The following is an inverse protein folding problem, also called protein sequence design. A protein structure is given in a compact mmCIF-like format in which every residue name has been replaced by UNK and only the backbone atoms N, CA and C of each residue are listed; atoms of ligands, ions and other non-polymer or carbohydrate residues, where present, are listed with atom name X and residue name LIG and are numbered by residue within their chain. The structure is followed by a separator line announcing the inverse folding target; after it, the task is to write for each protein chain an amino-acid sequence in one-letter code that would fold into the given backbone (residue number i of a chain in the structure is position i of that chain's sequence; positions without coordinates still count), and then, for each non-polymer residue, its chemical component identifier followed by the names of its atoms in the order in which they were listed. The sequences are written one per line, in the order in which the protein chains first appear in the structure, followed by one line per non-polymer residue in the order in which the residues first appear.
data_IF_901290000503
#
_entry.id   IF_901290000503
#
_cell.length_a   1.000
_cell.length_b   1.000
_cell.length_c   1.000
_cell.angle_alpha   90.00
_cell.angle_beta   90.00
_cell.angle_gamma   90.00
#
_symmetry.space_group_name_H-M   'P 1'
#
loop_
_entity.id
_entity.type
_entity.pdbx_description
1 polymer ?
#
# COMPACT_ATOMS: atom_id res chain seq x y z
N UNK A 1 23.43 15.79 -5.19
CA UNK A 1 21.56 15.99 -6.23
C UNK A 1 22.31 14.92 -6.64
N UNK A 2 20.99 13.79 -7.38
CA UNK A 2 20.81 13.54 -8.28
C UNK A 2 20.65 13.92 -9.73
N UNK A 3 21.24 13.65 -10.57
CA UNK A 3 21.31 14.36 -11.77
C UNK A 3 20.70 13.24 -12.98
N UNK A 4 19.68 13.74 -13.37
CA UNK A 4 18.80 12.74 -14.70
C UNK A 4 19.14 12.82 -15.93
N UNK A 5 19.34 11.81 -16.79
CA UNK A 5 20.09 11.80 -17.75
C UNK A 5 18.86 11.74 -18.89
N UNK A 6 17.71 10.75 -18.82
CA UNK A 6 16.90 10.56 -19.80
C UNK A 6 15.22 10.25 -19.34
N UNK A 7 14.09 10.76 -19.83
CA UNK A 7 12.87 10.20 -19.40
C UNK A 7 11.96 9.51 -20.40
N UNK A 8 11.46 8.08 -20.00
CA UNK A 8 10.48 7.61 -20.93
C UNK A 8 9.41 7.29 -19.98
N UNK A 9 8.56 7.00 -20.77
CA UNK A 9 7.18 6.51 -20.75
C UNK A 9 7.05 4.94 -20.83
N UNK A 10 6.55 4.63 -19.29
CA UNK A 10 6.20 2.83 -18.79
C UNK A 10 4.73 2.60 -19.04
N UNK A 11 4.35 2.20 -20.15
CA UNK A 11 2.75 2.52 -20.47
C UNK A 11 1.97 1.15 -20.19
N UNK A 12 2.69 0.28 -19.13
CA UNK A 12 1.90 -1.07 -18.36
C UNK A 12 1.83 -0.20 -16.89
N UNK A 13 2.77 0.42 -16.31
CA UNK A 13 3.06 0.98 -14.85
C UNK A 13 2.26 2.43 -15.11
N UNK A 14 2.10 3.22 -15.94
CA UNK A 14 1.75 4.61 -16.14
C UNK A 14 2.74 5.16 -15.15
N UNK A 15 3.96 5.01 -15.42
CA UNK A 15 4.70 5.89 -14.86
C UNK A 15 5.83 6.66 -15.98
N UNK A 16 6.29 7.56 -15.51
CA UNK A 16 8.33 8.48 -15.69
C UNK A 16 8.97 7.47 -15.53
N UNK A 17 10.03 7.34 -16.56
CA UNK A 17 11.13 6.33 -16.11
C UNK A 17 12.18 6.55 -16.72
N UNK A 18 13.31 7.29 -15.37
CA UNK A 18 14.66 7.76 -15.78
C UNK A 18 15.54 7.57 -15.61
N UNK A 19 16.63 7.78 -15.87
CA UNK A 19 18.05 7.12 -15.61
C UNK A 19 18.99 8.32 -14.93
N UNK A 20 19.64 8.10 -13.90
CA UNK A 20 20.31 9.01 -13.68
C UNK A 20 21.69 8.73 -12.73
N UNK A 21 22.18 9.62 -11.90
CA UNK A 21 23.42 9.63 -11.58
C UNK A 21 23.79 10.42 -10.26
N UNK A 22 23.96 9.82 -8.96
CA UNK A 22 24.78 10.63 -7.64
C UNK A 22 25.97 9.82 -7.46
N UNK A 23 26.42 10.01 -6.14
CA UNK A 23 27.36 9.15 -5.56
C UNK A 23 26.88 8.69 -4.23
N UNK A 24 27.83 8.15 -3.72
CA UNK A 24 27.56 7.27 -2.53
C UNK A 24 27.68 7.94 -1.55
N UNK A 25 28.56 9.32 -0.87
CA UNK A 25 27.89 10.40 -0.09
C UNK A 25 26.46 10.70 -0.39
N UNK A 26 26.12 11.03 -0.87
CA UNK A 26 24.42 11.25 -1.78
C UNK A 26 23.51 10.31 -0.96
N UNK A 27 23.84 9.13 -1.04
CA UNK A 27 23.24 8.11 -1.09
C UNK A 27 22.82 7.61 0.46
N UNK A 28 24.26 8.02 1.29
CA UNK A 28 24.25 7.50 2.65
C UNK A 28 23.35 8.72 3.43
N UNK A 29 23.45 10.01 2.54
CA UNK A 29 22.49 11.23 3.34
C UNK A 29 21.09 11.32 3.41
N UNK A 30 20.78 11.01 1.97
CA UNK A 30 19.16 11.32 1.05
C UNK A 30 18.92 9.88 1.16
N UNK A 31 19.49 8.96 0.39
CA UNK A 31 18.59 7.81 -0.19
C UNK A 31 19.01 6.28 1.24
N UNK A 32 19.73 6.62 2.05
CA UNK A 32 19.17 5.76 3.07
C UNK A 32 18.77 5.68 3.98
N UNK A 33 18.19 6.78 4.89
CA UNK A 33 16.93 6.96 5.08
C UNK A 33 15.59 6.84 4.69
N UNK A 34 15.45 6.54 3.98
CA UNK A 34 14.33 6.46 2.62
C UNK A 34 14.10 4.94 3.03
N UNK A 35 15.11 3.92 3.55
CA UNK A 35 14.99 2.73 3.92
C UNK A 35 14.46 2.33 5.53
N UNK A 36 14.71 3.21 5.92
CA UNK A 36 14.22 2.95 7.50
C UNK A 36 12.99 3.08 7.83
N UNK A 37 11.86 3.57 6.49
CA UNK A 37 10.43 4.21 6.36
C UNK A 37 9.98 2.45 6.37
N UNK A 38 10.99 1.33 6.08
CA UNK A 38 10.30 -0.12 6.17
C UNK A 38 10.96 -1.01 7.07
N UNK A 39 11.53 -0.90 8.36
CA UNK A 39 12.18 -1.56 8.99
C UNK A 39 11.37 -2.35 9.91
N UNK A 40 10.62 -3.27 10.16
CA UNK A 40 10.27 -4.20 10.71
C UNK A 40 10.65 -5.70 10.29
N UNK A 41 11.97 -5.84 10.67
CA UNK A 41 12.38 -7.06 10.69
C UNK A 41 12.85 -7.98 9.19
N UNK A 42 13.71 -7.13 8.81
CA UNK A 42 14.77 -7.99 7.74
C UNK A 42 15.64 -8.65 8.53
N UNK A 43 15.60 -10.17 9.11
CA UNK A 43 16.50 -10.93 9.47
C UNK A 43 17.72 -10.72 8.43
N UNK A 44 19.15 -10.13 8.98
CA UNK A 44 20.24 -9.74 8.71
C UNK A 44 20.39 -11.48 7.84
N UNK A 45 20.19 -11.59 6.24
CA UNK A 45 20.53 -13.01 5.76
C UNK A 45 21.90 -12.60 5.40
N UNK A 46 22.86 -14.14 5.06
CA UNK A 46 24.31 -13.94 5.43
C UNK A 46 25.41 -13.58 5.17
N UNK A 47 25.91 -13.21 6.26
CA UNK A 47 26.67 -12.08 6.62
C UNK A 47 27.71 -11.86 5.30
N UNK A 48 28.07 -13.55 4.78
CA UNK A 48 29.72 -13.79 4.26
C UNK A 48 29.77 -13.39 2.79
N UNK A 49 27.89 -12.74 1.98
CA UNK A 49 28.24 -11.83 0.73
C UNK A 49 28.11 -10.61 0.71
N UNK A 50 27.79 -9.96 2.05
CA UNK A 50 27.47 -8.52 2.06
C UNK A 50 28.90 -8.24 2.52
N UNK A 51 29.56 -9.18 3.20
CA UNK A 51 30.97 -8.88 3.19
C UNK A 51 31.96 -8.73 2.50
N UNK A 52 31.85 -9.79 0.99
CA UNK A 52 32.71 -9.40 0.03
C UNK A 52 32.18 -8.07 -0.81
N UNK A 53 30.97 -7.73 -0.75
CA UNK A 53 30.56 -6.31 -1.73
C UNK A 53 30.98 -5.02 -0.81
N UNK A 54 30.88 -4.95 0.85
CA UNK A 54 31.64 -4.14 1.30
C UNK A 54 33.13 -3.70 0.83
N UNK A 55 33.97 -5.03 1.17
CA UNK A 55 35.41 -4.85 0.60
C UNK A 55 35.21 -4.37 -0.76
N UNK A 56 35.06 -5.17 -1.95
CA UNK A 56 34.85 -4.41 -2.85
C UNK A 56 34.69 -3.10 -3.01
N UNK A 57 33.43 -2.21 -2.79
CA UNK A 57 32.80 -1.17 -2.65
C UNK A 57 34.08 -0.03 -2.14
N UNK A 58 35.03 -0.73 -0.87
CA UNK A 58 36.06 -0.09 0.02
C UNK A 58 37.24 -0.15 -1.72
N UNK A 59 36.73 -0.59 -2.37
CA UNK A 59 38.17 -1.37 -3.02
C UNK A 59 37.87 -0.12 -4.76
N UNK A 60 37.08 0.32 -4.77
CA UNK A 60 36.38 1.56 -5.65
C UNK A 60 35.44 0.61 -6.74
N UNK A 61 34.68 -0.13 -6.18
CA UNK A 61 33.74 -0.60 -6.85
C UNK A 61 32.63 0.03 -7.24
N UNK A 62 32.18 0.49 -8.48
CA UNK A 62 30.99 1.18 -8.21
C UNK A 62 29.47 0.27 -8.34
N UNK A 63 28.50 0.15 -7.60
CA UNK A 63 27.74 -0.76 -7.31
C UNK A 63 26.66 -1.05 -8.53
N UNK A 64 25.60 -2.14 -8.83
CA UNK A 64 24.95 -1.82 -9.88
C UNK A 64 23.92 -0.87 -8.78
N UNK A 65 22.81 0.01 -9.97
CA UNK A 65 22.03 0.95 -9.80
C UNK A 65 20.44 0.81 -8.87
N UNK A 66 20.63 1.87 -7.91
CA UNK A 66 19.12 1.44 -7.43
C UNK A 66 18.13 2.30 -8.04
N UNK A 67 16.93 1.76 -7.73
CA UNK A 67 15.79 2.00 -7.84
C UNK A 67 14.81 2.98 -7.12
N UNK A 68 14.76 3.97 -7.29
CA UNK A 68 13.82 5.05 -6.61
C UNK A 68 12.50 5.03 -6.96
N UNK A 69 11.46 4.99 -6.66
CA UNK A 69 10.02 5.13 -6.58
C UNK A 69 9.52 6.21 -5.97
N UNK A 70 8.66 7.12 -6.58
CA UNK A 70 7.48 7.40 -6.17
C UNK A 70 5.82 7.47 -6.63
N UNK A 71 4.85 8.10 -6.03
CA UNK A 71 3.81 8.16 -6.49
C UNK A 71 3.28 10.19 -6.86
N UNK A 72 3.02 9.87 -7.76
CA UNK A 72 2.50 11.12 -8.09
C UNK A 72 1.74 11.17 -9.77
N UNK A 73 0.63 11.45 -9.86
CA UNK A 73 -0.22 11.38 -10.86
C UNK A 73 -0.06 12.84 -11.93
N UNK A 74 0.45 13.86 -12.02
CA UNK A 74 0.64 14.73 -12.54
C UNK A 74 2.36 14.68 -13.21
N UNK A 75 3.25 14.51 -12.41
CA UNK A 75 4.43 13.71 -12.94
C UNK A 75 4.77 12.40 -13.37
N UNK A 76 3.68 11.64 -13.10
CA UNK A 76 4.13 10.62 -14.19
C UNK A 76 3.65 10.07 -15.50
N UNK A 77 3.11 11.19 -16.39
CA UNK A 77 2.84 11.26 -17.37
C UNK A 77 4.28 11.92 -18.11
N UNK A 78 4.57 12.92 -17.12
CA UNK A 78 5.74 14.34 -17.81
C UNK A 78 6.53 13.21 -18.16
N UNK A 79 6.87 13.68 -19.85
CA UNK A 79 8.14 13.83 -20.70
C UNK A 79 9.13 14.53 -20.26
N UNK A 80 9.41 15.50 -18.90
CA UNK A 80 10.02 16.46 -19.60
C UNK A 80 11.13 16.56 -18.50
N UNK A 81 12.09 16.28 -18.65
CA UNK A 81 13.45 15.96 -17.96
C UNK A 81 13.29 16.98 -16.67
N UNK A 82 13.54 18.24 -16.95
CA UNK A 82 14.04 19.43 -15.86
C UNK A 82 12.85 19.39 -14.96
N UNK A 83 11.45 19.12 -15.27
CA UNK A 83 10.15 18.92 -14.68
C UNK A 83 10.57 17.80 -13.71
N UNK A 84 10.65 16.86 -14.32
CA UNK A 84 11.05 15.47 -13.03
C UNK A 84 11.97 15.57 -12.07
N UNK A 85 13.25 15.96 -12.87
CA UNK A 85 14.78 16.63 -12.06
C UNK A 85 14.26 17.11 -10.54
N UNK A 86 13.16 18.21 -11.16
CA UNK A 86 12.73 19.06 -10.07
C UNK A 86 12.11 18.86 -9.01
N UNK A 87 10.82 17.72 -9.47
CA UNK A 87 10.04 16.75 -8.36
C UNK A 87 11.01 16.25 -7.77
N UNK A 88 12.07 15.17 -8.14
CA UNK A 88 12.60 14.03 -7.29
C UNK A 88 13.57 14.75 -6.39
N UNK A 89 13.80 15.95 -7.05
CA UNK A 89 15.10 16.90 -5.82
C UNK A 89 14.47 17.59 -4.36
N UNK A 90 13.00 17.63 -5.02
CA UNK A 90 12.05 18.83 -4.17
C UNK A 90 11.17 17.38 -2.84
N UNK A 91 10.89 16.30 -3.69
CA UNK A 91 10.81 15.30 -2.61
C UNK A 91 11.06 14.19 -2.55
N UNK A 92 12.56 14.14 -2.40
CA UNK A 92 13.22 13.05 -2.19
C UNK A 92 12.93 12.54 -0.82
N UNK A 93 12.73 12.82 0.21
CA UNK A 93 12.12 12.42 1.43
C UNK A 93 11.08 11.71 1.56
N UNK A 94 10.41 11.86 0.03
CA UNK A 94 8.66 11.08 0.23
C UNK A 94 9.29 10.00 -1.03
N UNK A 95 9.83 9.56 -1.53
CA UNK A 95 10.38 8.22 -2.07
C UNK A 95 10.61 7.43 -1.61
N UNK A 96 10.92 6.22 -2.23
CA UNK A 96 11.04 4.70 -1.53
C UNK A 96 12.46 4.03 -2.74
N UNK A 97 12.82 3.27 -2.21
CA UNK A 97 13.96 2.50 -2.43
C UNK A 97 13.16 1.11 -2.85
N UNK A 98 12.83 0.83 -4.06
CA UNK A 98 12.04 -0.29 -4.74
C UNK A 98 13.11 -1.25 -5.12
N UNK A 99 14.39 -0.87 -5.76
CA UNK A 99 15.18 -1.85 -5.57
C UNK A 99 16.65 -1.24 -4.76
N UNK A 100 17.37 -2.46 -4.17
CA UNK A 100 18.60 -1.93 -3.72
C UNK A 100 18.71 -1.45 -2.27
N UNK A 101 17.70 -1.93 -1.79
CA UNK A 101 18.29 -1.72 0.31
C UNK A 101 19.21 -2.27 1.21
N UNK A 102 18.99 -3.58 0.39
CA UNK A 102 20.36 -4.66 0.98
C UNK A 102 21.96 -3.97 0.26
N UNK A 103 21.78 -3.18 -0.78
CA UNK A 103 22.92 -2.45 -1.41
C UNK A 103 23.81 -1.08 -0.39
N UNK A 104 22.32 -0.42 -0.40
CA UNK A 104 22.86 0.79 0.56
C UNK A 104 22.68 0.25 2.06
N UNK A 105 22.25 -0.88 2.58
CA UNK A 105 22.82 -1.42 3.65
C UNK A 105 24.39 -1.45 3.91
N UNK A 106 24.88 -2.10 2.95
CA UNK A 106 26.32 -2.17 2.57
C UNK A 106 26.89 -1.51 2.38
N UNK A 107 26.86 -0.13 1.37
CA UNK A 107 27.14 0.81 2.01
C UNK A 107 27.60 1.37 3.24
N UNK A 108 26.64 1.65 4.07
CA UNK A 108 26.71 2.27 5.55
C UNK A 108 27.45 1.69 6.15
N UNK A 109 27.55 0.64 6.30
CA UNK A 109 28.94 -0.45 6.69
C UNK A 109 30.12 -0.42 6.10
N UNK A 110 30.32 -0.05 4.63
CA UNK A 110 31.06 0.35 4.16
C UNK A 110 31.77 1.72 4.23
N UNK A 111 31.16 2.58 4.39
CA UNK A 111 31.46 3.61 5.05
C UNK A 111 32.21 3.97 5.81
N UNK A 112 31.56 2.89 7.22
CA UNK A 112 32.58 2.96 8.25
C UNK A 112 33.71 2.47 8.39
N UNK A 113 34.59 2.37 6.67
CA UNK A 113 36.37 1.59 6.95
C UNK A 113 37.12 2.98 6.38
N UNK A 114 38.38 2.98 6.98
CA UNK A 114 39.11 4.13 6.84
C UNK A 114 39.20 4.00 5.41
N UNK A 115 39.02 3.61 4.27
CA UNK A 115 39.39 3.92 2.84
C UNK A 115 38.33 3.92 2.25
N UNK A 116 37.07 4.46 2.44
CA UNK A 116 35.60 4.71 1.84
C UNK A 116 36.08 5.56 1.42
N UNK A 117 35.80 5.95 -0.07
CA UNK A 117 35.32 6.75 -1.46
C UNK A 117 33.86 7.11 -1.42
N UNK A 118 33.41 8.11 -0.51
CA UNK A 118 32.18 8.73 -1.13
C UNK A 118 31.67 9.40 -2.50
N UNK A 119 32.63 9.80 -3.22
CA UNK A 119 32.37 9.94 -4.55
C UNK A 119 32.63 9.55 -5.81
N UNK A 120 32.56 8.04 -5.35
CA UNK A 120 32.59 7.19 -6.79
C UNK A 120 30.37 7.47 -6.75
N UNK A 121 30.48 7.25 -8.36
CA UNK A 121 29.25 7.14 -8.77
C UNK A 121 28.48 6.16 -7.94
N UNK A 122 27.33 6.78 -8.55
CA UNK A 122 26.23 5.61 -8.19
C UNK A 122 25.18 5.82 -9.07
N UNK A 123 24.31 4.95 -9.91
CA UNK A 123 23.41 5.05 -10.60
C UNK A 123 22.16 4.60 -10.39
N UNK A 124 21.13 5.50 -10.76
CA UNK A 124 20.00 5.45 -10.31
C UNK A 124 18.77 5.54 -11.32
N UNK A 125 17.70 4.73 -10.81
CA UNK A 125 16.76 4.45 -11.65
C UNK A 125 15.89 5.15 -11.05
N UNK A 126 14.59 5.99 -11.97
CA UNK A 126 13.68 6.98 -10.77
C UNK A 126 12.60 7.03 -11.41
N UNK A 127 11.46 6.17 -10.86
CA UNK A 127 10.31 5.97 -11.64
C UNK A 127 9.22 6.53 -10.78
N UNK A 128 8.38 7.60 -11.36
CA UNK A 128 7.28 8.38 -10.55
C UNK A 128 6.06 7.62 -10.98
N UNK A 129 5.12 6.70 -10.71
CA UNK A 129 3.99 6.21 -11.23
C UNK A 129 2.89 7.19 -10.52
N UNK A 130 1.65 6.94 -11.49
CA UNK A 130 0.50 7.66 -11.50
C UNK A 130 -0.62 6.96 -9.97
N UNK A 131 0.02 5.85 -9.93
CA UNK A 131 -0.79 4.83 -8.56
C UNK A 131 0.54 3.84 -7.67
N UNK A 132 -0.02 3.57 -6.64
CA UNK A 132 0.49 2.47 -6.03
C UNK A 132 0.74 1.30 -6.59
N UNK A 133 -0.86 0.83 -6.60
CA UNK A 133 -0.75 -0.42 -7.54
C UNK A 133 0.08 -0.58 -8.88
N UNK A 134 0.05 0.13 -9.28
CA UNK A 134 1.08 0.02 -10.71
C UNK A 134 2.55 0.02 -9.97
N UNK A 135 3.16 0.57 -9.06
CA UNK A 135 4.15 0.06 -8.92
C UNK A 135 4.47 -1.01 -7.69
N UNK A 136 3.05 -1.89 -7.65
CA UNK A 136 3.25 -2.87 -6.67
C UNK A 136 3.05 -3.91 -7.51
N UNK A 137 2.30 -3.91 -9.26
CA UNK A 137 2.74 -4.54 -10.10
C UNK A 137 4.49 -4.71 -10.66
N UNK A 138 4.63 -3.57 -11.05
CA UNK A 138 6.21 -3.63 -11.50
C UNK A 138 7.24 -4.34 -10.18
N UNK A 139 7.18 -4.09 -9.09
CA UNK A 139 8.19 -5.16 -8.36
C UNK A 139 7.62 -6.91 -8.10
N UNK A 140 6.30 -6.75 -8.09
CA UNK A 140 5.72 -8.42 -8.77
C UNK A 140 6.69 -9.22 -10.35
N UNK A 141 6.41 -7.93 -10.96
CA UNK A 141 6.38 -8.46 -12.23
C UNK A 141 8.11 -8.55 -12.52
N UNK A 142 8.73 -7.93 -11.97
CA UNK A 142 10.47 -7.26 -12.80
C UNK A 142 11.30 -7.90 -11.51
N UNK A 143 10.59 -8.49 -10.29
CA UNK A 143 11.73 -10.00 -9.63
C UNK A 143 12.05 -10.76 -10.06
N UNK A 144 11.80 -11.12 -11.02
CA UNK A 144 11.53 -12.69 -11.39
C UNK A 144 13.00 -13.17 -11.47
N UNK A 145 13.46 -14.03 -10.68
CA UNK A 145 14.85 -14.73 -10.82
C UNK A 145 15.88 -14.44 -9.21
N UNK A 146 14.71 -13.87 -8.31
CA UNK A 146 15.67 -13.51 -7.09
C UNK A 146 14.87 -14.46 -6.01
N UNK A 147 15.39 -14.61 -4.94
CA UNK A 147 14.11 -15.11 -4.13
C UNK A 147 12.76 -14.20 -3.54
N UNK A 148 12.18 -14.78 -4.02
CA UNK A 148 10.73 -13.51 -3.98
C UNK A 148 10.63 -13.11 -2.61
N UNK A 149 9.93 -11.75 -2.72
CA UNK A 149 9.68 -10.81 -1.42
C UNK A 149 8.16 -11.36 -1.50
N UNK A 150 7.98 -11.99 -0.38
CA UNK A 150 6.76 -12.66 -0.13
C UNK A 150 5.18 -11.29 -0.37
N UNK A 151 4.26 -11.68 -1.31
CA UNK A 151 3.69 -10.88 -1.67
C UNK A 151 2.67 -9.93 -0.44
N UNK A 152 2.83 -10.42 0.89
CA UNK A 152 2.07 -10.20 1.97
C UNK A 152 3.43 -9.01 2.37
N UNK A 153 4.87 -9.27 2.27
CA UNK A 153 5.44 -8.72 2.60
C UNK A 153 5.97 -7.11 1.76
N UNK A 154 5.80 -7.60 0.33
CA UNK A 154 5.40 -6.65 -0.20
C UNK A 154 4.17 -5.16 -0.17
N UNK A 155 3.00 -5.80 0.25
CA UNK A 155 2.00 -5.31 0.70
C UNK A 155 1.87 -4.36 1.28
N UNK A 156 3.02 -5.22 2.67
CA UNK A 156 2.72 -4.22 4.05
C UNK A 156 4.24 -3.35 3.78
N UNK A 157 5.45 -3.04 2.75
CA UNK A 157 6.47 -2.27 2.61
C UNK A 157 5.59 -1.43 1.88
N UNK A 158 4.49 -1.70 0.91
CA UNK A 158 4.12 -0.43 0.19
C UNK A 158 2.85 0.28 1.00
N UNK A 159 2.09 -0.55 2.14
CA UNK A 159 1.06 -0.20 3.20
C UNK A 159 1.73 0.93 3.58
N UNK A 160 2.83 0.42 4.43
CA UNK A 160 3.88 1.81 5.04
C UNK A 160 3.94 2.76 4.69
N UNK A 161 4.53 3.13 3.15
CA UNK A 161 4.39 3.85 2.21
C UNK A 161 3.59 5.05 1.97
N UNK A 162 2.44 4.42 1.58
CA UNK A 162 0.88 5.15 1.25
C UNK A 162 0.10 5.80 2.70
N UNK A 163 0.83 5.05 3.76
CA UNK A 163 0.71 5.59 5.17
C UNK A 163 1.31 6.88 5.51
N UNK A 164 2.30 7.35 5.08
CA UNK A 164 2.45 8.55 4.96
C UNK A 164 1.61 9.57 5.41
N UNK A 165 1.10 9.23 6.71
CA UNK A 165 -0.22 10.07 7.95
C UNK A 165 -0.33 10.98 8.07
N UNK A 166 0.76 12.04 7.05
CA UNK A 166 0.68 13.30 7.68
C UNK A 166 -0.72 14.15 7.13
N UNK A 167 -0.71 13.45 5.85
CA UNK A 167 -2.12 13.91 5.18
C UNK A 167 -3.62 13.53 5.88
N UNK A 168 -3.65 12.55 6.54
CA UNK A 168 -5.12 11.65 6.83
C UNK A 168 -5.27 11.98 8.78
N UNK A 169 -6.15 12.22 9.47
CA UNK A 169 -6.46 12.76 10.61
C UNK A 169 -6.69 11.10 11.14
N UNK A 170 -6.78 9.86 10.31
CA UNK A 170 -6.90 8.76 11.46
C UNK A 170 -5.28 8.11 11.60
N UNK A 171 -5.16 8.13 13.06
CA UNK A 171 -3.96 7.35 13.41
C UNK A 171 -3.99 5.83 13.16
N UNK A 172 -2.80 5.50 12.57
CA UNK A 172 -2.60 4.01 11.90
C UNK A 172 -1.26 3.70 12.96
N UNK A 173 -1.81 2.61 13.67
CA UNK A 173 -0.60 2.30 14.40
C UNK A 173 -0.25 0.23 14.18
N UNK A 174 1.08 0.20 14.64
CA UNK A 174 1.57 -1.24 14.51
C UNK A 174 1.01 -2.17 15.64
N UNK A 175 1.25 -3.22 15.75
CA UNK A 175 0.69 -4.35 16.91
C UNK A 175 1.59 -4.17 17.97
N UNK A 176 3.13 -3.66 17.88
CA UNK A 176 3.87 -3.18 19.22
C UNK A 176 3.83 -2.17 19.29
N UNK A 177 3.34 -1.04 18.93
CA UNK A 177 2.37 0.37 19.24
C UNK A 177 1.51 0.30 20.11
N UNK A 178 0.37 -0.55 19.69
CA UNK A 178 -0.73 -1.18 20.33
C UNK A 178 -1.21 -1.28 21.70
N UNK A 179 0.10 -2.52 21.55
CA UNK A 179 0.87 -2.93 23.11
C UNK A 179 1.38 -2.05 24.27
N UNK A 180 2.16 -1.18 23.55
CA UNK A 180 2.50 -0.08 24.61
C UNK A 180 2.30 0.84 24.83
N UNK A 181 1.49 2.01 23.80
CA UNK A 181 0.39 3.15 23.92
C UNK A 181 -0.88 2.70 24.17
N UNK A 182 -1.36 1.77 23.84
CA UNK A 182 -3.21 1.87 23.59
C UNK A 182 -3.75 3.05 23.11
N UNK A 183 -3.35 3.85 22.05
CA UNK A 183 -4.17 4.82 21.45
C UNK A 183 -5.73 4.61 20.93
N UNK A 184 -6.51 5.39 21.55
CA UNK A 184 -7.82 5.52 21.56
C UNK A 184 -7.82 5.95 20.06
N UNK A 185 -9.24 4.65 19.39
CA UNK A 185 -9.57 4.88 18.26
C UNK A 185 -8.31 4.92 17.16
N UNK A 186 -7.00 4.64 17.18
CA UNK A 186 -6.60 3.50 16.34
C UNK A 186 -6.55 2.99 15.42
N UNK A 187 -6.28 2.62 14.23
CA UNK A 187 -6.49 1.71 13.25
C UNK A 187 -4.77 0.93 13.08
N UNK A 188 -5.33 -0.45 12.98
CA UNK A 188 -4.37 -1.28 13.11
C UNK A 188 -3.49 -1.57 11.53
N UNK A 189 -2.14 -1.40 11.33
CA UNK A 189 -1.87 -1.53 10.27
C UNK A 189 -1.86 -2.96 9.37
N UNK A 190 -1.87 -4.23 10.30
CA UNK A 190 -2.31 -5.47 9.53
C UNK A 190 -4.07 -5.44 9.13
N UNK A 191 -4.69 -4.53 9.56
CA UNK A 191 -6.03 -4.45 9.33
C UNK A 191 -6.18 -3.80 8.34
N UNK A 192 -5.15 -2.47 8.10
CA UNK A 192 -5.34 -1.56 6.90
C UNK A 192 -4.60 -2.58 5.44
N UNK A 193 -3.16 -3.64 6.05
CA UNK A 193 -2.85 -4.62 4.93
C UNK A 193 -3.82 -5.59 4.30
N UNK A 194 -4.56 -6.11 5.26
CA UNK A 194 -5.29 -6.99 5.14
C UNK A 194 -6.77 -6.14 4.27
N UNK A 195 -7.23 -5.22 4.24
CA UNK A 195 -8.24 -4.24 3.46
C UNK A 195 -8.09 -4.17 2.37
N UNK A 196 -6.42 -4.21 2.00
CA UNK A 196 -5.74 -3.51 0.67
C UNK A 196 -5.50 -4.57 0.16
N UNK A 197 -4.95 -5.77 0.68
CA UNK A 197 -4.81 -7.38 -0.13
C UNK A 197 -6.40 -7.50 -0.65
N UNK A 198 -7.44 -7.30 -0.09
CA UNK A 198 -8.72 -7.31 -0.09
C UNK A 198 -9.53 -6.65 -1.37
N UNK A 199 -8.85 -5.44 -1.55
CA UNK A 199 -9.07 -4.12 -2.26
C UNK A 199 -8.12 -4.80 -4.04
N UNK A 200 -7.05 -5.21 -3.85
CA UNK A 200 -6.19 -5.59 -4.82
C UNK A 200 -6.77 -6.88 -5.55
N UNK A 201 -7.26 -7.91 -4.28
CA UNK A 201 -7.60 -8.75 -5.35
C UNK A 201 -9.32 -8.98 -5.72
N UNK A 202 -10.32 -7.79 -5.43
CA UNK A 202 -11.17 -7.56 -5.40
C UNK A 202 -12.27 -9.11 -4.30
N UNK A 203 -11.34 -9.55 -3.75
CA UNK A 203 -12.26 -10.50 -2.78
C UNK A 203 -12.29 -10.35 -1.35
N UNK A 204 -13.26 -10.74 -0.58
CA UNK A 204 -14.15 -10.38 0.95
C UNK A 204 -12.75 -11.26 1.61
N UNK A 205 -12.64 -12.86 0.83
CA UNK A 205 -12.08 -13.90 1.16
C UNK A 205 -10.58 -14.21 1.85
N UNK A 206 -10.25 -13.40 2.41
CA UNK A 206 -8.58 -13.46 2.81
C UNK A 206 -7.86 -13.51 3.77
N UNK A 207 -8.83 -14.63 4.21
CA UNK A 207 -8.47 -15.54 5.12
C UNK A 207 -7.52 -16.58 4.74
N UNK A 208 -7.37 -17.41 3.85
CA UNK A 208 -6.30 -18.05 3.57
C UNK A 208 -5.19 -17.24 2.71
N UNK A 209 -4.45 -16.15 3.81
CA UNK A 209 -3.57 -15.74 4.01
C UNK A 209 -2.63 -16.18 2.92
N UNK A 210 -2.47 -17.57 3.11
CA UNK A 210 -1.19 -18.13 2.47
C UNK A 210 -1.56 -18.45 0.97
N UNK A 211 -2.80 -19.23 0.63
CA UNK A 211 -3.18 -19.02 -0.89
C UNK A 211 -3.21 -17.71 -1.13
N UNK A 212 -3.34 -16.81 -0.99
CA UNK A 212 -3.82 -15.43 -1.59
C UNK A 212 -1.95 -14.67 -1.60
N UNK A 213 -1.49 -15.40 -0.87
CA UNK A 213 0.07 -14.71 -0.97
C UNK A 213 0.84 -15.70 -1.56
N UNK A 214 0.42 -17.00 -2.24
CA UNK A 214 0.75 -17.66 -3.24
C UNK A 214 -0.13 -17.25 -4.96
N UNK A 215 -0.91 -16.79 -4.83
CA UNK A 215 -1.51 -16.79 -5.71
C UNK A 215 -1.83 -15.06 -6.34
N UNK A 216 -1.12 -13.74 -5.50
CA UNK A 216 -1.16 -12.49 -5.37
C UNK A 216 -0.64 -11.73 -6.89
N UNK A 217 0.47 -12.36 -7.12
CA UNK A 217 1.21 -12.03 -8.11
C UNK A 217 0.59 -13.09 -9.48
N UNK A 218 -0.23 -13.83 -9.68
CA UNK A 218 -1.17 -14.21 -10.58
C UNK A 218 -2.33 -13.68 -10.39
N UNK A 219 -2.87 -13.52 -9.73
CA UNK A 219 -3.94 -12.15 -9.58
C UNK A 219 -3.63 -10.71 -10.07
N UNK A 220 -2.39 -10.26 -9.27
CA UNK A 220 -2.01 -8.56 -10.05
C UNK A 220 -1.43 -8.54 -11.47
N UNK A 221 -1.14 -9.61 -11.79
CA UNK A 221 -0.47 -10.12 -13.38
C UNK A 221 -1.73 -9.90 -14.32
N UNK A 222 -2.68 -10.94 -14.06
CA UNK A 222 -4.19 -11.64 -14.55
C UNK A 222 -5.16 -10.01 -14.49
N UNK A 223 -4.78 -9.47 -13.48
CA UNK A 223 -5.90 -8.29 -13.71
C UNK A 223 -5.21 -6.99 -13.80
N UNK A 224 -3.96 -6.81 -14.34
CA UNK A 224 -3.40 -5.94 -15.07
C UNK A 224 -2.88 -6.50 -16.51
N UNK A 225 -2.74 -7.74 -16.91
CA UNK A 225 -3.13 -7.98 -18.25
C UNK A 225 -4.76 -7.88 -19.02
N UNK A 226 -5.44 -8.30 -18.03
CA UNK A 226 -7.42 -8.04 -18.22
C UNK A 226 -6.94 -6.56 -18.09
N UNK A 227 -7.07 -5.30 -18.89
CA UNK A 227 -7.00 -4.05 -18.74
C UNK A 227 -7.95 -3.51 -17.67
N UNK A 228 -8.80 -3.88 -17.02
CA UNK A 228 -9.65 -3.57 -15.68
C UNK A 228 -8.84 -2.60 -15.16
N UNK A 229 -7.50 -2.97 -14.38
CA UNK A 229 -7.02 -2.24 -13.69
C UNK A 229 -6.48 -0.98 -13.94
N UNK A 230 -5.81 -1.15 -15.05
CA UNK A 230 -5.62 0.52 -15.49
C UNK A 230 -6.72 1.54 -16.18
N UNK A 231 -7.71 0.55 -16.15
CA UNK A 231 -9.20 1.50 -16.11
C UNK A 231 -9.84 1.48 -14.86
N UNK A 232 -9.40 1.17 -13.71
CA UNK A 232 -10.12 1.37 -12.55
C UNK A 232 -9.97 2.94 -11.97
N UNK A 233 -10.76 3.92 -11.92
CA UNK A 233 -11.00 5.26 -11.53
C UNK A 233 -10.79 5.11 -9.91
N UNK A 234 -10.86 4.02 -9.26
CA UNK A 234 -10.77 3.69 -7.72
C UNK A 234 -9.19 3.21 -7.56
N UNK A 235 -8.80 4.05 -6.41
CA UNK A 235 -8.00 3.80 -6.04
C UNK A 235 -8.02 3.65 -4.12
N UNK A 236 -7.27 2.55 -3.57
CA UNK A 236 -6.82 2.27 -2.35
C UNK A 236 -7.01 4.19 -1.56
N UNK A 237 -6.26 4.75 -1.83
CA UNK A 237 -6.05 6.05 -1.32
C UNK A 237 -7.72 6.32 -1.40
N UNK A 238 -7.92 6.39 -2.08
CA UNK A 238 -9.76 7.22 -2.20
C UNK A 238 -10.60 6.26 -0.89
N UNK A 239 -9.93 4.94 -0.80
CA UNK A 239 -10.57 4.01 0.75
C UNK A 239 -10.25 4.89 1.86
N UNK A 240 -9.17 5.14 2.03
CA UNK A 240 -8.19 6.16 3.27
C UNK A 240 -8.97 7.48 2.98
N UNK A 241 -9.31 8.19 2.61
CA UNK A 241 -9.12 9.76 2.26
C UNK A 241 -11.14 9.03 2.74
N UNK A 242 -12.06 8.32 2.15
CA UNK A 242 -13.04 7.89 2.86
C UNK A 242 -13.28 7.19 4.15
N UNK A 243 -12.46 6.42 4.82
CA UNK A 243 -12.18 6.10 5.95
C UNK A 243 -12.20 7.64 6.88
N UNK A 244 -11.00 7.82 6.21
CA UNK A 244 -10.19 8.88 7.33
C UNK A 244 -11.76 10.50 7.50
N UNK A 245 -12.38 10.30 6.43
CA UNK A 245 -14.13 11.60 6.37
C UNK A 245 -14.83 11.03 7.33
N UNK A 246 -15.44 9.77 7.15
CA UNK A 246 -16.26 9.27 8.02
C UNK A 246 -15.83 8.41 9.22
N UNK A 247 -14.49 8.59 9.73
CA UNK A 247 -13.95 9.02 10.92
C UNK A 247 -14.01 9.88 12.05
N UNK A 248 -14.40 10.76 11.48
CA UNK A 248 -14.96 12.19 12.38
C UNK A 248 -15.85 11.98 12.98
N UNK A 249 -16.59 10.77 13.15
CA UNK A 249 -17.78 10.44 13.85
C UNK A 249 -17.37 8.70 14.66
N UNK A 250 -17.54 8.70 15.78
CA UNK A 250 -17.08 7.91 16.67
C UNK A 250 -17.59 6.15 16.31
N UNK A 251 -18.68 6.53 15.87
CA UNK A 251 -19.62 5.01 15.87
C UNK A 251 -19.51 4.68 14.35
N UNK A 252 -19.24 5.42 13.33
CA UNK A 252 -18.39 5.27 12.14
C UNK A 252 -17.20 5.12 12.10
N UNK A 253 -16.14 5.70 12.81
CA UNK A 253 -14.91 5.10 13.32
C UNK A 253 -15.04 3.99 13.81
N UNK A 254 -15.10 3.50 14.86
CA UNK A 254 -15.30 2.20 15.34
C UNK A 254 -15.69 1.01 14.65
N UNK A 255 -16.93 1.44 13.82
CA UNK A 255 -17.32 0.55 12.76
C UNK A 255 -16.33 -0.17 11.72
N UNK A 256 -15.28 1.03 11.15
CA UNK A 256 -14.50 1.10 10.04
C UNK A 256 -13.28 0.55 11.23
N UNK A 257 -13.01 0.89 11.51
CA UNK A 257 -11.68 0.11 12.70
C UNK A 257 -12.05 -1.58 12.90
N UNK A 258 -13.19 -2.37 12.64
CA UNK A 258 -13.17 -3.47 13.18
C UNK A 258 -12.77 -3.93 10.94
N UNK A 259 -11.59 -4.74 11.41
CA UNK A 259 -10.63 -5.51 10.47
C UNK A 259 -11.75 -5.93 9.26
N UNK A 260 -12.83 -6.84 9.43
CA UNK A 260 -13.59 -7.23 8.76
C UNK A 260 -14.47 -6.42 8.23
N UNK A 261 -15.33 -4.87 8.65
CA UNK A 261 -15.44 -3.99 7.81
C UNK A 261 -14.93 -3.56 7.05
N UNK A 262 -13.72 -2.76 7.57
CA UNK A 262 -12.71 -2.62 6.90
C UNK A 262 -12.18 -2.77 5.40
N UNK A 263 -12.49 -4.56 5.12
CA UNK A 263 -12.13 -5.18 3.97
C UNK A 263 -13.24 -5.65 3.48
N UNK A 264 -14.76 -5.24 3.97
CA UNK A 264 -15.91 -5.46 3.28
C UNK A 264 -16.40 -3.85 2.09
N UNK A 265 -15.89 -2.76 3.27
CA UNK A 265 -15.89 -1.48 2.73
C UNK A 265 -14.69 -0.86 1.32
N UNK A 266 -13.18 -1.48 1.96
CA UNK A 266 -12.94 -1.24 0.77
C UNK A 266 -13.05 -2.09 -0.69
N UNK A 267 -13.73 -3.50 -0.61
CA UNK A 267 -14.11 -4.12 -2.20
C UNK A 267 -15.11 -3.30 -2.12
N UNK A 268 -16.02 -2.86 -1.42
CA UNK A 268 -17.30 -2.79 -1.95
C UNK A 268 -17.28 -1.11 -2.24
N UNK A 269 -16.50 -0.48 -1.96
CA UNK A 269 -16.31 1.17 -2.14
C UNK A 269 -15.96 1.61 -3.95
N UNK A 270 -15.72 0.15 -4.44
CA UNK A 270 -15.14 0.17 -5.98
C UNK A 270 -16.57 0.20 -7.06
N UNK A 271 -17.80 0.02 -6.33
CA UNK A 271 -18.81 -0.05 -7.07
C UNK A 271 -19.34 1.37 -6.48
N UNK A 272 -19.37 2.36 -5.45
CA UNK A 272 -20.04 2.88 -4.55
C UNK A 272 -19.15 4.35 -4.61
N UNK A 273 -18.24 4.52 -4.86
CA UNK A 273 -17.29 5.93 -4.74
C UNK A 273 -17.66 6.75 -5.07
N UNK A 274 -18.95 7.72 -5.88
CA UNK A 274 -19.48 8.62 -6.17
C UNK A 274 -20.24 9.03 -5.62
N UNK A 275 -21.48 7.69 -4.64
CA UNK A 275 -22.63 7.82 -3.78
C UNK A 275 -21.42 8.47 -2.80
N UNK A 276 -20.61 7.64 -1.71
CA UNK A 276 -19.38 7.51 -0.71
C UNK A 276 -18.88 8.94 -0.71
N UNK A 277 -18.67 9.95 -1.85
CA UNK A 277 -18.10 10.92 -2.00
C UNK A 277 -18.92 12.06 -1.18
N UNK A 278 -20.23 11.89 -2.17
CA UNK A 278 -21.46 12.81 -1.71
C UNK A 278 -21.84 12.70 -0.17
N UNK A 279 -22.12 11.20 0.35
CA UNK A 279 -22.39 11.59 1.82
C UNK A 279 -21.55 11.82 3.00
N UNK A 280 -22.61 12.78 3.86
CA UNK A 280 -22.27 13.18 5.15
C UNK A 280 -21.93 12.39 5.96
N UNK A 281 -21.31 12.58 7.14
CA UNK A 281 -20.54 11.53 8.25
C UNK A 281 -21.78 11.31 9.30
N UNK A 282 -22.77 11.69 9.40
CA UNK A 282 -24.11 11.80 9.56
C UNK A 282 -24.71 10.90 9.13
N UNK A 283 -24.96 10.93 7.84
CA UNK A 283 -25.51 10.00 7.16
C UNK A 283 -24.76 8.44 7.02
N UNK A 284 -24.12 8.54 7.10
CA UNK A 284 -22.89 7.53 6.85
C UNK A 284 -23.13 6.81 8.20
N UNK A 285 -23.08 7.29 9.43
CA UNK A 285 -23.67 7.26 10.93
C UNK A 285 -24.90 6.32 10.86
N UNK A 286 -25.73 6.91 10.60
CA UNK A 286 -27.08 6.04 10.66
C UNK A 286 -27.10 4.94 9.80
N UNK A 287 -26.31 4.77 8.54
CA UNK A 287 -26.21 3.39 8.20
C UNK A 287 -25.60 2.43 8.43
N UNK A 288 -24.43 3.14 9.09
CA UNK A 288 -23.82 1.82 9.91
C UNK A 288 -24.64 1.73 11.41
N UNK A 289 -25.15 2.55 12.05
CA UNK A 289 -25.60 1.81 12.99
C UNK A 289 -27.22 1.14 12.49
N UNK A 290 -27.85 1.31 11.67
CA UNK A 290 -28.71 0.42 10.47
C UNK A 290 -28.23 -0.84 10.62
N UNK A 291 -26.90 -0.97 9.62
CA UNK A 291 -26.05 -2.20 9.60
C UNK A 291 -25.57 -3.05 11.07
N UNK A 292 -25.39 -2.12 11.68
CA UNK A 292 -25.32 -3.29 13.00
C UNK A 292 -26.49 -4.12 14.00
N UNK A 293 -27.63 -3.41 13.63
CA UNK A 293 -28.32 -3.57 14.60
C UNK A 293 -29.50 -5.10 13.44
N UNK A 294 -29.19 -4.54 11.97
CA UNK A 294 -29.57 -5.69 11.21
C UNK A 294 -28.72 -7.00 11.26
N UNK A 295 -26.97 -6.80 11.23
CA UNK A 295 -26.18 -7.63 11.43
C UNK A 295 -26.31 -8.48 12.87
N UNK A 296 -26.42 -8.03 13.92
CA UNK A 296 -26.60 -8.29 14.73
C UNK A 296 -28.12 -9.32 15.30
N UNK A 297 -28.95 -8.76 14.65
CA UNK A 297 -30.49 -9.73 14.17
C UNK A 297 -30.30 -11.30 13.56
N UNK A 298 -28.89 -11.08 12.93
CA UNK A 298 -28.69 -12.54 12.49
C UNK A 298 -28.23 -13.48 13.41
N UNK A 299 -28.51 -15.22 13.29
CA UNK A 299 -28.72 -15.65 14.43
C UNK A 299 -26.95 -15.88 13.85
N UNK A 300 -26.01 -15.20 14.03
CA UNK A 300 -24.65 -15.31 13.89
C UNK A 300 -24.16 -16.66 14.72
N UNK A 301 -24.41 -17.35 15.81
CA UNK A 301 -23.72 -18.04 16.49
C UNK A 301 -23.54 -19.76 16.26
N UNK A 302 -24.20 -19.89 15.18
CA UNK A 302 -23.84 -21.08 14.21
C UNK A 302 -22.79 -20.89 13.20
N UNK A 303 -22.37 -20.24 13.12
CA UNK A 303 -21.78 -19.37 11.80
C UNK A 303 -20.29 -18.73 11.74
N UNK A 304 -19.79 -18.86 10.68
CA UNK A 304 -18.45 -17.81 10.85
C UNK A 304 -18.76 -16.39 10.43
N UNK A 305 -18.63 -16.07 12.01
CA UNK A 305 -19.09 -14.47 11.69
C UNK A 305 -18.08 -13.56 11.27
N UNK A 306 -16.83 -13.75 11.22
CA UNK A 306 -15.99 -12.86 10.53
C UNK A 306 -16.00 -12.88 9.10
N UNK A 307 -16.61 -14.03 8.36
CA UNK A 307 -16.78 -14.49 7.02
C UNK A 307 -18.08 -13.77 6.46
N UNK A 308 -19.12 -13.80 7.19
CA UNK A 308 -20.17 -12.92 6.57
C UNK A 308 -20.18 -11.62 7.04
N UNK A 309 -19.90 -11.36 8.04
CA UNK A 309 -19.35 -9.68 8.20
C UNK A 309 -18.36 -9.31 6.82
N UNK A 310 -17.93 -9.72 6.81
CA UNK A 310 -16.90 -9.22 5.11
C UNK A 310 -17.87 -9.04 4.00
N UNK A 311 -18.32 -10.50 3.81
CA UNK A 311 -19.58 -10.15 2.55
C UNK A 311 -20.96 -9.32 2.57
N UNK A 312 -20.99 -9.59 4.00
CA UNK A 312 -22.59 -8.12 4.11
C UNK A 312 -22.34 -6.98 3.84
N UNK A 313 -20.72 -6.34 4.75
CA UNK A 313 -20.19 -5.39 4.75
C UNK A 313 -19.93 -4.69 3.31
N UNK A 314 -19.44 -5.79 2.79
CA UNK A 314 -19.10 -5.42 1.02
C UNK A 314 -20.84 -5.36 0.54
N UNK A 315 -21.65 -6.67 0.33
CA UNK A 315 -22.62 -6.00 -0.25
C UNK A 315 -23.30 -4.62 -0.01
N UNK A 316 -23.31 -4.28 1.29
CA UNK A 316 -23.88 -3.27 2.23
C UNK A 316 -23.42 -1.76 1.36
N UNK A 317 -22.03 -1.75 1.33
CA UNK A 317 -21.14 -0.66 1.14
C UNK A 317 -21.71 -0.26 -0.89
N UNK A 318 -21.22 -1.85 -1.25
CA UNK A 318 -21.08 -1.60 -2.51
C UNK A 318 -22.58 -1.08 -3.36
N UNK A 319 -23.73 -1.01 -2.77
CA UNK A 319 -25.01 -0.81 -2.70
C UNK A 319 -25.61 0.18 -1.88
N UNK A 320 -25.02 1.00 -1.21
CA UNK A 320 -24.99 1.80 -0.20
C UNK A 320 -26.18 2.97 -0.61
N UNK A 321 -26.40 3.45 -1.62
CA UNK A 321 -27.18 3.83 -2.00
C UNK A 321 -28.62 3.39 -1.76
N UNK A 322 -28.81 2.06 -2.37
CA UNK A 322 -30.36 1.64 -1.81
C UNK A 322 -30.39 1.60 -0.51
N UNK A 323 -29.75 1.36 0.10
CA UNK A 323 -29.99 1.01 1.91
C UNK A 323 -29.91 1.80 2.63
N UNK A 324 -29.22 3.62 2.26
CA UNK A 324 -29.35 4.42 3.18
C UNK A 324 -30.58 4.99 3.98
N UNK A 325 -32.07 4.52 3.16
CA UNK A 325 -32.91 5.20 3.99
C UNK A 325 -33.62 3.43 3.96
N UNK A 326 -33.31 2.55 3.97
CA UNK A 326 -33.63 1.06 4.50
C UNK A 326 -33.76 0.79 6.30
N UNK A 327 -35.00 0.30 6.97
CA UNK A 327 -34.96 0.18 8.11
C UNK A 327 -34.21 -1.24 8.33
N UNK A 328 -34.33 -1.43 9.18
CA UNK A 328 -33.22 -2.56 10.53
C UNK A 328 -34.15 -4.04 9.48
N UNK A 329 -35.46 -3.92 9.61
CA UNK A 329 -36.08 -5.45 8.80
C UNK A 329 -36.15 -5.61 7.71
N UNK A 330 -36.32 -4.83 6.79
CA UNK A 330 -35.46 -4.52 5.36
C UNK A 330 -34.09 -5.22 5.29
N UNK A 331 -32.99 -4.40 5.74
CA UNK A 331 -31.97 -4.72 5.74
C UNK A 331 -31.64 -6.29 6.48
N UNK A 332 -31.75 -6.71 7.39
CA UNK A 332 -31.78 -7.95 8.27
C UNK A 332 -32.36 -9.24 6.95
N UNK A 333 -33.92 -8.60 6.33
CA UNK A 333 -34.18 -9.73 4.94
C UNK A 333 -32.89 -9.62 4.17
N UNK A 334 -32.79 -8.51 3.39
CA UNK A 334 -31.50 -8.31 2.68
C UNK A 334 -30.42 -9.37 2.97
N UNK A 335 -29.84 -9.20 4.61
CA UNK A 335 -28.39 -10.21 4.74
C UNK A 335 -28.66 -11.52 4.55
N UNK A 336 -30.40 -11.95 5.78
CA UNK A 336 -30.49 -13.33 5.72
C UNK A 336 -30.18 -13.89 4.36
N UNK A 337 -31.24 -13.21 3.35
CA UNK A 337 -30.61 -14.13 1.88
C UNK A 337 -29.42 -14.32 1.19
N UNK A 338 -29.11 -13.02 1.03
CA UNK A 338 -27.46 -12.94 1.52
C UNK A 338 -26.63 -14.25 1.76
N UNK A 339 -26.92 -14.83 3.18
CA UNK A 339 -26.29 -16.16 3.81
C UNK A 339 -26.98 -17.10 3.87
N UNK A 340 -27.69 -17.32 3.04
CA UNK A 340 -28.26 -18.32 2.45
C UNK A 340 -28.12 -18.90 1.25
N UNK A 341 -27.52 -18.27 0.43
CA UNK A 341 -27.25 -18.36 -1.14
C UNK A 341 -25.54 -19.37 -1.64
N UNK A 342 -25.19 -20.35 -0.17
CA UNK A 342 -24.04 -21.05 -0.12
C UNK A 342 -24.36 -22.72 -0.69
#
# INVERSE_FOLDING_TARGET
MITLFNVGRDEVIRSSVSLGLTNYRYALENLLPLIDKFDEQRKVQRRKFYDRLRLDIVRGCIMPPLTLAFIDSEHAASLDIEDIQRFVERNIQDGYVLDGMQRLNTLKNASLEENFNGQLPLYVNVIIAERYDLLLYRMITLNNGQKPMTARHQIEMLTKGMLDTEHLGISIVSEKETETSKPQGAFKRGDIAAAYTAFLTNSVHNDNSRIIESKLDEILVAKVMDSNLTELTVSFQDALKLVDKFSADVTSRDWLRLGNNLIGFSVGLKNSKDTLNTLTPEKFKEAVETFEDAFSALNVSKINVGKFRRELSRLFISKIEQYLDSDVDKLTEIFFRATLVE
#
